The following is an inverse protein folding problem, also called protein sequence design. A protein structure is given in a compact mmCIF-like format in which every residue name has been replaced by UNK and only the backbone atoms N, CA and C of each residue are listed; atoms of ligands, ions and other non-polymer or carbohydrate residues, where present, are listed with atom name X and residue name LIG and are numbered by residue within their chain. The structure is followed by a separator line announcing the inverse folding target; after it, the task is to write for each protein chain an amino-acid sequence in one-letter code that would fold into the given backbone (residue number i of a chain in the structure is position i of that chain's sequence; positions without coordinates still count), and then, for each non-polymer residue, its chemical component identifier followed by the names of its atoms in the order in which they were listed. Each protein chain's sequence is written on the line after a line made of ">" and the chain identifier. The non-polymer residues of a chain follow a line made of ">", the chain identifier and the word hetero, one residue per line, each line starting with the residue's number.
data_IF_160865580253
#
_entry.id   IF_160865580253
#
_cell.length_a   1.000
_cell.length_b   1.000
_cell.length_c   1.000
_cell.angle_alpha   90.00
_cell.angle_beta   90.00
_cell.angle_gamma   90.00
#
_symmetry.space_group_name_H-M   'P 1'
#
loop_
_entity.id
_entity.type
_entity.pdbx_description
1 polymer ?
#
# COMPACT_ATOMS: atom_id res chain seq x y z
N UNK A 1 6.60 -16.66 -13.45
CA UNK A 1 6.06 -15.87 -12.32
C UNK A 1 6.54 -14.61 -12.14
N UNK A 2 4.55 -13.49 -12.84
CA UNK A 2 4.64 -12.32 -13.25
C UNK A 2 4.53 -11.38 -11.73
N UNK A 3 4.97 -11.18 -10.70
CA UNK A 3 4.50 -11.50 -9.77
C UNK A 3 5.33 -9.39 -8.86
N UNK A 4 6.13 -9.41 -9.66
CA UNK A 4 7.40 -8.37 -9.16
C UNK A 4 7.04 -6.98 -8.89
N UNK A 5 6.29 -6.81 -10.12
CA UNK A 5 6.10 -5.15 -10.66
C UNK A 5 4.78 -4.48 -10.17
N UNK A 6 3.68 -5.24 -9.87
CA UNK A 6 2.60 -4.78 -9.10
C UNK A 6 2.29 -4.15 -7.58
N UNK A 7 3.34 -4.20 -7.37
CA UNK A 7 3.46 -4.30 -6.01
C UNK A 7 3.21 -2.76 -5.10
N UNK A 8 3.57 -2.06 -5.99
CA UNK A 8 3.62 -0.49 -5.30
C UNK A 8 1.97 0.17 -5.48
N UNK A 9 1.41 -0.46 -6.57
CA UNK A 9 0.22 0.89 -6.43
C UNK A 9 -1.07 -0.44 -5.13
N UNK A 10 -0.67 -1.72 -4.93
CA UNK A 10 -1.35 -2.59 -4.41
C UNK A 10 -1.41 -1.77 -3.21
N UNK A 11 0.00 -2.10 -2.33
CA UNK A 11 0.24 -1.12 -0.83
C UNK A 11 0.00 0.50 -1.21
N UNK A 12 0.09 0.60 -2.48
CA UNK A 12 -0.71 2.61 -1.90
C UNK A 12 -2.34 2.20 -1.75
N UNK A 13 -3.35 1.48 -2.50
CA UNK A 13 -3.89 1.30 -2.66
C UNK A 13 -4.78 0.41 -0.86
N UNK A 14 -3.82 -0.09 -0.69
CA UNK A 14 -4.31 -1.00 0.56
C UNK A 14 -3.92 0.32 1.77
N UNK A 15 -2.82 1.03 1.71
CA UNK A 15 -2.87 2.42 2.74
C UNK A 15 -4.28 3.16 2.60
N UNK A 16 -4.43 3.46 1.60
CA UNK A 16 -5.63 4.31 1.65
C UNK A 16 -6.88 3.65 1.82
N UNK A 17 -6.99 2.57 1.29
CA UNK A 17 -8.32 2.19 1.38
C UNK A 17 -8.19 1.74 3.00
N UNK A 18 -7.10 1.18 3.80
CA UNK A 18 -7.23 0.81 5.38
C UNK A 18 -7.47 2.23 5.94
N UNK A 19 -7.15 3.06 6.14
CA UNK A 19 -7.11 4.28 6.63
C UNK A 19 -8.78 4.71 6.65
N UNK A 20 -9.45 4.55 5.24
CA UNK A 20 -11.07 5.03 4.52
C UNK A 20 -11.66 3.50 5.66
N UNK A 21 -11.01 2.41 5.67
CA UNK A 21 -11.84 1.32 5.88
C UNK A 21 -12.01 1.61 7.93
N UNK A 22 -10.87 1.98 8.23
CA UNK A 22 -10.52 1.89 9.50
C UNK A 22 -11.38 3.32 10.14
N UNK A 23 -12.03 3.63 9.36
CA UNK A 23 -13.25 4.94 9.64
C UNK A 23 -14.60 4.03 9.72
N UNK A 24 -14.96 2.73 8.83
CA UNK A 24 -15.96 1.64 9.28
C UNK A 24 -16.29 0.71 9.90
N UNK A 25 -15.11 0.64 10.35
CA UNK A 25 -15.02 -1.26 11.24
C UNK A 25 -15.33 -0.99 12.87
N UNK A 26 -15.64 0.32 13.42
CA UNK A 26 -15.91 0.04 14.81
C UNK A 26 -17.70 0.33 14.94
N UNK A 27 -18.63 -0.48 14.15
CA UNK A 27 -19.50 -0.73 14.39
C UNK A 27 -19.82 -2.55 14.55
N UNK A 28 -19.38 -3.35 15.32
CA UNK A 28 -20.21 -4.34 15.80
C UNK A 28 -21.19 -3.67 16.17
N UNK A 29 -22.72 -4.44 15.79
CA UNK A 29 -24.14 -4.72 16.01
C UNK A 29 -24.37 -4.07 17.69
N UNK A 30 -24.17 -2.67 17.85
CA UNK A 30 -24.81 -2.29 19.23
C UNK A 30 -26.45 -2.51 19.25
N UNK A 31 -26.58 -3.33 19.53
CA UNK A 31 -28.56 -2.98 19.46
C UNK A 31 -29.25 -2.25 20.31
N UNK A 32 -29.19 -1.41 20.17
CA UNK A 32 -29.21 0.31 20.69
C UNK A 32 -30.77 -0.21 21.63
N UNK A 33 -30.86 -0.48 22.55
CA UNK A 33 -32.26 -0.31 23.06
C UNK A 33 -31.85 0.90 24.07
N UNK A 34 -32.22 2.15 23.65
CA UNK A 34 -32.46 3.32 24.23
C UNK A 34 -31.66 4.92 23.69
N UNK A 35 -32.23 5.02 23.00
CA UNK A 35 -32.08 6.61 22.47
C UNK A 35 -33.15 7.16 22.90
N UNK A 36 -33.08 8.51 23.70
CA UNK A 36 -34.00 9.23 23.93
C UNK A 36 -34.48 10.06 23.14
N UNK A 37 -35.40 9.98 22.83
CA UNK A 37 -36.69 10.71 21.88
C UNK A 37 -36.34 12.42 21.98
N UNK A 38 -35.35 12.83 20.64
CA UNK A 38 -34.87 14.04 20.67
C UNK A 38 -33.42 14.57 20.42
N UNK A 39 -32.59 13.52 20.26
CA UNK A 39 -31.37 13.88 20.46
C UNK A 39 -31.15 13.50 18.95
N UNK A 40 -31.07 14.89 17.94
CA UNK A 40 -30.68 14.82 16.63
C UNK A 40 -29.26 15.14 16.58
N UNK A 41 -28.36 13.85 16.42
CA UNK A 41 -27.33 13.59 16.00
C UNK A 41 -26.74 13.91 14.52
N UNK A 42 -26.43 13.84 13.65
CA UNK A 42 -26.04 14.56 12.42
C UNK A 42 -25.35 12.99 12.24
N UNK A 43 -26.35 11.94 11.60
CA UNK A 43 -25.98 10.70 11.34
C UNK A 43 -25.06 10.89 10.57
N UNK A 44 -23.40 10.05 10.62
CA UNK A 44 -22.43 10.09 10.17
C UNK A 44 -22.74 9.19 9.04
N UNK A 45 -22.89 10.27 7.79
CA UNK A 45 -23.19 9.52 6.44
C UNK A 45 -22.46 8.05 6.50
N UNK A 46 -22.65 7.05 6.34
CA UNK A 46 -22.24 5.97 6.63
C UNK A 46 -21.76 5.39 5.18
N UNK A 47 -20.20 5.72 5.04
CA UNK A 47 -19.53 5.68 3.03
C UNK A 47 -19.52 4.26 2.99
N UNK A 48 -20.83 3.60 2.66
CA UNK A 48 -20.72 2.23 1.95
C UNK A 48 -20.16 2.13 0.81
N UNK A 49 -18.80 1.18 1.18
CA UNK A 49 -17.92 0.78 0.07
C UNK A 49 -17.98 -0.40 0.31
N UNK A 50 -18.29 -1.09 -0.68
CA UNK A 50 -18.28 -2.75 -0.56
C UNK A 50 -17.06 -3.53 -0.92
N UNK A 51 -16.55 -4.38 -0.50
CA UNK A 51 -15.47 -5.05 -0.96
C UNK A 51 -15.15 -5.39 -2.47
N UNK A 52 -16.17 -5.45 -3.11
CA UNK A 52 -16.63 -5.82 -4.62
C UNK A 52 -15.99 -4.38 -5.32
N UNK A 53 -16.68 -3.39 -4.98
CA UNK A 53 -16.17 -1.82 -5.43
C UNK A 53 -15.01 -2.03 -5.09
N UNK A 54 -14.01 -2.15 -4.35
CA UNK A 54 -12.28 -1.58 -3.93
C UNK A 54 -12.20 -2.66 -4.83
N UNK A 55 -12.15 -3.89 -4.84
CA UNK A 55 -11.66 -4.89 -6.00
C UNK A 55 -11.90 -4.43 -7.53
N UNK A 56 -12.94 -3.73 -7.47
CA UNK A 56 -13.34 -3.46 -9.28
C UNK A 56 -12.28 -2.13 -9.77
N UNK A 57 -12.33 -1.31 -8.57
CA UNK A 57 -11.58 0.21 -8.43
C UNK A 57 -10.08 -0.08 -8.70
N UNK A 58 -9.40 -1.22 -7.40
CA UNK A 58 -8.08 -1.47 -7.67
C UNK A 58 -7.50 -2.20 -9.10
N UNK A 59 -8.55 -2.88 -9.81
CA UNK A 59 -8.05 -3.76 -11.42
C UNK A 59 -8.42 -2.77 -12.28
N UNK A 60 -9.32 -1.76 -12.14
CA UNK A 60 -9.08 -0.80 -13.10
C UNK A 60 -7.94 -0.05 -13.13
N UNK A 61 -7.42 1.01 -11.89
CA UNK A 61 -6.54 1.69 -11.71
C UNK A 61 -4.91 0.81 -11.93
N UNK A 62 -5.43 -0.18 -11.66
CA UNK A 62 -3.91 -0.88 -11.89
C UNK A 62 -3.93 -0.83 -14.19
N UNK A 63 -5.34 -1.09 -14.53
CA UNK A 63 -4.87 -0.92 -16.05
C UNK A 63 -4.61 0.28 -16.50
N UNK A 64 -4.89 1.76 -15.46
CA UNK A 64 -4.55 2.32 -15.98
C UNK A 64 -3.18 3.04 -15.87
N UNK A 65 -2.37 2.36 -15.03
CA UNK A 65 -1.14 2.80 -14.44
C UNK A 65 -0.44 2.62 -15.65
N UNK A 66 -0.04 3.75 -16.39
CA UNK A 66 0.98 4.21 -17.11
C UNK A 66 2.49 4.38 -16.23
N UNK A 67 2.80 4.42 -15.32
CA UNK A 67 4.11 4.73 -14.93
C UNK A 67 4.57 3.25 -14.28
N UNK A 68 3.25 2.11 -14.12
CA UNK A 68 4.20 0.53 -13.92
C UNK A 68 5.31 0.22 -14.72
N UNK A 69 5.94 -0.44 -14.29
CA UNK A 69 7.30 -1.13 -14.68
C UNK A 69 6.73 -2.26 -15.39
N UNK A 70 6.99 -2.85 -16.85
CA UNK A 70 7.05 -3.91 -17.51
C UNK A 70 8.30 -4.94 -16.82
N UNK A 71 7.78 -6.33 -17.09
CA UNK A 71 8.48 -6.76 -16.68
C UNK A 71 10.28 -7.12 -17.54
N UNK A 72 10.03 -6.59 -18.49
CA UNK A 72 11.17 -6.48 -19.20
C UNK A 72 11.98 -4.50 -18.47
N UNK A 73 11.42 -3.70 -18.17
CA UNK A 73 12.11 -2.85 -17.55
C UNK A 73 12.44 -3.00 -16.07
N UNK A 74 12.13 -4.40 -15.35
CA UNK A 74 13.02 -4.47 -13.49
C UNK A 74 12.96 -5.87 -14.32
N UNK A 75 14.32 -6.58 -14.17
CA UNK A 75 14.84 -7.76 -14.04
C UNK A 75 15.30 -7.84 -12.33
N UNK A 76 14.85 -9.09 -11.75
CA UNK A 76 15.26 -9.40 -10.34
C UNK A 76 15.70 -10.62 -10.38
N UNK A 77 16.29 -11.02 -9.22
CA UNK A 77 17.67 -11.98 -8.99
C UNK A 77 16.94 -12.47 -7.61
N UNK A 78 15.78 -13.30 -7.49
CA UNK A 78 14.94 -13.55 -6.04
C UNK A 78 16.24 -14.96 -5.57
N UNK A 79 16.99 -15.06 -5.85
CA UNK A 79 18.09 -16.19 -5.50
C UNK A 79 17.46 -17.45 -4.64
N UNK A 80 18.00 -17.80 -3.46
CA UNK A 80 17.18 -18.70 -2.87
C UNK A 80 16.13 -18.35 -1.80
N UNK A 81 15.07 -19.23 -1.56
CA UNK A 81 14.09 -18.94 -0.18
C UNK A 81 14.70 -18.96 1.06
N UNK A 82 14.37 -18.18 1.91
CA UNK A 82 14.69 -17.92 3.17
C UNK A 82 13.67 -17.87 4.27
N UNK A 83 13.74 -17.58 5.80
CA UNK A 83 12.68 -17.51 6.75
C UNK A 83 13.30 -16.58 7.25
N UNK A 84 12.19 -15.76 8.43
CA UNK A 84 12.21 -15.08 8.92
C UNK A 84 13.56 -15.52 10.31
N UNK A 85 13.56 -16.48 10.24
CA UNK A 85 14.60 -17.36 11.66
C UNK A 85 15.66 -17.68 11.24
N UNK A 86 15.78 -17.72 10.07
CA UNK A 86 17.26 -18.16 9.16
C UNK A 86 18.11 -16.76 9.17
N UNK A 87 19.44 -17.21 10.17
CA UNK A 87 20.21 -15.92 10.15
C UNK A 87 21.47 -16.35 8.86
N UNK A 88 21.19 -17.35 8.16
CA UNK A 88 22.32 -17.12 6.66
C UNK A 88 21.47 -16.22 6.09
N UNK A 89 22.66 -15.54 5.46
CA UNK A 89 22.62 -15.35 3.81
C UNK A 89 22.04 -16.08 2.51
N UNK A 90 20.72 -15.99 2.30
CA UNK A 90 20.27 -16.83 0.78
C UNK A 90 20.58 -16.44 -0.48
N UNK A 91 21.04 -15.17 -0.50
CA UNK A 91 20.91 -13.81 -1.45
C UNK A 91 22.82 -13.08 -1.43
N UNK A 92 23.69 -13.82 -1.84
CA UNK A 92 24.73 -13.47 -2.15
C UNK A 92 25.04 -12.41 -3.07
N UNK A 93 23.86 -11.89 -4.05
CA UNK A 93 23.82 -10.92 -5.30
C UNK A 93 22.80 -9.76 -4.34
N UNK A 94 22.63 -8.92 -5.66
CA UNK A 94 21.30 -7.75 -5.39
C UNK A 94 20.36 -8.55 -5.76
N UNK A 95 18.89 -8.06 -5.37
CA UNK A 95 17.91 -8.34 -5.74
C UNK A 95 17.40 -8.07 -7.55
N UNK A 96 18.09 -6.38 -7.01
CA UNK A 96 17.78 -5.86 -8.94
C UNK A 96 19.08 -5.92 -9.48
N UNK A 97 18.55 -7.04 -10.33
CA UNK A 97 19.48 -7.12 -11.38
C UNK A 97 19.94 -5.99 -12.22
N UNK A 98 18.76 -5.54 -13.01
CA UNK A 98 18.50 -4.59 -13.51
C UNK A 98 17.10 -3.64 -13.67
N UNK A 99 17.15 -1.92 -13.42
CA UNK A 99 15.80 -1.60 -14.03
C UNK A 99 16.26 -0.12 -15.08
N UNK A 100 15.38 -0.01 -15.72
CA UNK A 100 15.44 0.66 -16.75
C UNK A 100 15.84 1.76 -16.47
N UNK A 101 17.03 2.69 -16.63
CA UNK A 101 16.98 3.94 -15.89
C UNK A 101 16.20 5.02 -16.88
N UNK A 102 15.26 4.93 -18.12
CA UNK A 102 14.33 5.79 -18.74
C UNK A 102 12.88 5.54 -17.95
N UNK A 103 12.59 4.46 -17.54
CA UNK A 103 11.63 4.33 -16.20
C UNK A 103 12.08 4.94 -15.24
N UNK A 104 12.71 5.42 -14.33
CA UNK A 104 12.82 6.08 -13.09
C UNK A 104 12.90 7.76 -13.92
N UNK A 105 13.25 8.11 -15.29
CA UNK A 105 12.82 9.46 -15.93
C UNK A 105 11.41 9.84 -15.85
N UNK A 106 10.67 8.85 -15.75
CA UNK A 106 8.94 9.42 -15.60
C UNK A 106 8.61 10.33 -14.31
N UNK A 107 8.01 11.11 -14.44
CA UNK A 107 7.95 12.77 -13.31
C UNK A 107 7.62 12.01 -12.22
N UNK A 108 6.56 11.30 -12.03
CA UNK A 108 6.15 10.86 -10.66
C UNK A 108 7.28 10.27 -10.22
N UNK A 109 7.93 9.10 -10.31
CA UNK A 109 9.14 8.43 -9.90
C UNK A 109 10.56 9.70 -9.41
N UNK A 110 10.77 10.50 -10.41
CA UNK A 110 11.84 11.69 -10.15
C UNK A 110 11.35 12.30 -9.03
N UNK A 111 10.18 12.92 -9.04
CA UNK A 111 9.40 13.79 -7.83
C UNK A 111 9.64 13.07 -6.50
N UNK A 112 8.96 11.52 -6.77
CA UNK A 112 8.99 10.34 -5.28
C UNK A 112 10.67 10.44 -4.99
N UNK A 113 12.06 10.15 -5.74
CA UNK A 113 12.99 10.35 -5.38
C UNK A 113 13.38 11.66 -4.94
N UNK A 114 13.12 12.75 -5.40
CA UNK A 114 13.37 14.08 -4.82
C UNK A 114 13.02 14.46 -3.14
N UNK A 115 11.70 13.70 -3.27
CA UNK A 115 11.10 13.94 -1.71
C UNK A 115 11.46 13.06 -0.85
N UNK A 116 12.53 12.24 -1.56
CA UNK A 116 12.57 11.00 -0.59
C UNK A 116 14.08 11.14 0.08
N UNK A 117 14.65 12.54 -0.29
CA UNK A 117 15.77 12.82 -0.39
C UNK A 117 16.36 14.29 0.64
N UNK A 118 15.13 15.02 0.62
CA UNK A 118 14.94 15.96 0.92
C UNK A 118 14.50 15.96 2.39
N UNK A 119 15.74 17.33 3.08
CA UNK A 119 15.44 17.46 4.52
C UNK A 119 14.54 18.90 5.05
N UNK A 120 13.93 19.53 5.59
CA UNK A 120 13.34 20.84 5.78
C UNK A 120 14.95 21.81 5.90
N UNK A 121 14.03 22.87 5.12
CA UNK A 121 12.34 22.91 4.80
C UNK A 121 12.67 23.17 3.36
N UNK A 122 13.14 22.36 2.47
CA UNK A 122 13.16 22.01 1.14
C UNK A 122 11.90 21.40 1.11
N UNK A 123 11.75 20.05 1.86
CA UNK A 123 10.80 19.00 2.05
C UNK A 123 9.78 19.56 1.67
N UNK A 124 9.26 20.41 2.19
CA UNK A 124 7.93 20.83 1.77
C UNK A 124 7.44 21.45 0.35
N UNK A 125 8.29 21.95 -0.13
CA UNK A 125 8.21 22.10 -1.61
C UNK A 125 8.32 20.92 -2.31
N UNK A 126 9.30 19.54 -2.00
CA UNK A 126 9.38 18.48 -2.59
C UNK A 126 7.77 17.33 -2.42
N UNK A 127 7.49 17.83 -1.55
CA UNK A 127 6.15 17.00 -0.52
C UNK A 127 5.00 17.93 -1.90
N UNK A 128 5.04 19.43 -2.11
CA UNK A 128 4.19 19.41 -3.00
C UNK A 128 4.72 19.37 -4.61
N UNK A 129 5.82 19.21 -5.02
CA UNK A 129 6.04 18.73 -6.13
C UNK A 129 5.74 17.54 -6.86
N UNK A 130 5.75 16.64 -5.58
CA UNK A 130 5.32 15.33 -5.54
C UNK A 130 3.41 15.04 -6.15
N UNK A 131 2.79 16.00 -4.87
CA UNK A 131 1.55 15.95 -4.96
C UNK A 131 0.68 16.06 -6.04
N UNK A 132 1.56 17.38 -7.05
CA UNK A 132 1.06 17.79 -8.11
C UNK A 132 1.39 16.55 -9.85
N UNK A 133 2.88 16.09 -9.28
CA UNK A 133 2.96 14.88 -10.21
C UNK A 133 1.89 13.54 -9.77
N UNK A 134 1.66 13.27 -9.03
CA UNK A 134 0.61 12.23 -8.88
C UNK A 134 -0.56 12.24 -8.68
N UNK A 135 -1.24 13.35 -8.52
CA UNK A 135 -2.23 13.72 -8.47
C UNK A 135 -2.59 13.84 -9.93
N UNK A 136 -2.08 14.66 -10.82
CA UNK A 136 -2.30 14.72 -12.40
C UNK A 136 -2.11 13.38 -13.25
N UNK A 137 -2.28 12.06 -12.50
CA UNK A 137 -2.31 11.04 -13.13
C UNK A 137 -3.29 10.03 -13.25
N UNK A 138 -3.96 9.29 -14.07
CA UNK A 138 -5.12 8.97 -14.71
C UNK A 138 -5.70 7.81 -13.06
N UNK A 139 -4.79 7.36 -11.97
CA UNK A 139 -4.99 6.51 -11.21
C UNK A 139 -5.58 7.57 -10.55
N UNK A 140 -5.32 8.97 -10.08
CA UNK A 140 -5.40 9.68 -8.87
C UNK A 140 -6.86 10.38 -9.39
N UNK A 141 -7.02 10.46 -10.60
CA UNK A 141 -8.44 11.38 -10.87
C UNK A 141 -9.28 10.18 -10.81
N UNK A 142 -9.19 9.33 -11.61
CA UNK A 142 -10.31 7.87 -11.59
C UNK A 142 -10.21 7.48 -9.73
N UNK A 143 -9.67 7.57 -8.99
CA UNK A 143 -9.98 8.07 -7.50
C UNK A 143 -10.51 8.92 -6.87
N UNK A 144 -10.53 10.27 -7.15
CA UNK A 144 -11.29 10.99 -6.65
C UNK A 144 -12.44 10.90 -7.16
N UNK A 145 -12.59 10.79 -9.29
CA UNK A 145 -13.96 10.73 -9.03
C UNK A 145 -14.90 9.32 -8.78
N UNK A 146 -13.70 8.31 -8.15
CA UNK A 146 -14.82 7.22 -7.33
C UNK A 146 -15.10 7.52 -5.86
N UNK A 147 -14.52 8.23 -5.14
CA UNK A 147 -14.62 9.43 -3.94
C UNK A 147 -16.00 9.89 -3.97
N UNK A 148 -15.87 11.08 -5.42
CA UNK A 148 -16.80 12.18 -5.37
C UNK A 148 -18.46 11.14 -5.50
N UNK A 149 -18.17 10.07 -6.30
CA UNK A 149 -19.72 9.29 -6.62
C UNK A 149 -19.89 8.78 -5.28
N UNK A 150 -19.35 8.37 -3.93
CA UNK A 150 -19.06 7.84 -2.89
C UNK A 150 -19.78 9.18 -1.61
N UNK A 151 -20.15 10.23 -2.04
CA UNK A 151 -19.96 11.43 -1.69
C UNK A 151 -19.25 11.94 -0.69
N UNK A 152 -17.88 11.46 -0.72
CA UNK A 152 -16.33 11.30 0.28
C UNK A 152 -16.59 12.87 0.64
N UNK A 153 -16.08 13.57 2.13
CA UNK A 153 -16.24 14.74 2.49
C UNK A 153 -15.17 15.46 2.08
N UNK A 154 -14.41 15.08 1.20
CA UNK A 154 -13.16 16.29 1.36
C UNK A 154 -12.87 15.52 -0.28
N UNK A 155 -13.78 15.40 -1.34
CA UNK A 155 -13.53 15.02 -2.70
C UNK A 155 -14.70 16.06 -3.28
N UNK A 156 -15.23 16.62 -3.01
CA UNK A 156 -15.96 17.85 -3.73
C UNK A 156 -15.55 18.86 -4.54
N UNK A 157 -14.27 18.77 -4.57
CA UNK A 157 -13.31 19.60 -5.37
C UNK A 157 -11.80 19.12 -5.40
N UNK A 158 -11.36 19.57 -6.19
CA UNK A 158 -9.61 18.84 -6.63
C UNK A 158 -8.56 19.65 -5.72
N UNK A 159 -9.06 20.87 -4.75
CA UNK A 159 -8.06 21.58 -4.05
C UNK A 159 -8.54 20.97 -2.89
N UNK A 160 -9.96 20.43 -2.68
CA UNK A 160 -10.22 20.20 -0.91
C UNK A 160 -9.43 18.84 -1.11
N UNK A 161 -9.22 18.23 -1.72
CA UNK A 161 -8.65 16.58 -2.06
C UNK A 161 -7.67 16.64 -1.92
N UNK A 162 -6.64 17.12 -2.62
CA UNK A 162 -5.11 17.78 -2.72
C UNK A 162 -4.74 18.23 -1.63
N UNK A 163 -5.45 19.04 -0.42
CA UNK A 163 -5.14 19.23 0.73
C UNK A 163 -5.67 18.04 1.52
N UNK A 164 -6.52 17.27 1.42
CA UNK A 164 -6.85 16.17 2.77
C UNK A 164 -5.73 14.78 2.06
N UNK A 165 -5.36 14.76 1.04
CA UNK A 165 -4.16 13.81 0.61
C UNK A 165 -2.51 14.31 1.43
N UNK A 166 -2.50 15.67 0.77
CA UNK A 166 -1.42 16.01 1.58
C UNK A 166 -1.29 15.91 3.25
N UNK A 167 -2.26 16.33 4.10
CA UNK A 167 -2.84 15.78 5.13
C UNK A 167 -2.45 14.38 5.84
N UNK A 168 -2.90 13.45 4.83
CA UNK A 168 -3.53 12.14 4.99
C UNK A 168 -1.62 11.71 4.96
N UNK A 169 -1.28 12.06 4.31
CA UNK A 169 0.33 11.51 4.28
C UNK A 169 1.81 12.03 4.65
N UNK A 170 1.19 13.11 4.72
CA UNK A 170 2.12 14.38 4.95
C UNK A 170 2.25 14.84 6.32
N UNK A 171 0.45 15.01 7.01
CA UNK A 171 0.68 15.11 8.20
C UNK A 171 1.57 14.86 9.15
N UNK A 172 2.44 15.41 9.91
CA UNK A 172 2.97 14.66 11.38
C UNK A 172 2.25 14.50 12.27
N UNK A 173 2.32 13.07 12.93
CA UNK A 173 1.42 12.58 14.52
C UNK A 173 2.66 12.60 15.19
N UNK A 174 2.46 12.41 16.18
CA UNK A 174 3.06 12.50 17.53
C UNK A 174 2.67 10.82 18.06
N UNK A 175 3.73 10.01 17.63
CA UNK A 175 3.44 8.41 18.12
C UNK A 175 3.81 8.32 19.54
N UNK A 176 4.73 9.20 20.08
CA UNK A 176 4.90 8.74 21.66
C UNK A 176 4.79 10.41 22.32
N UNK A 177 4.37 9.94 23.38
CA UNK A 177 3.89 11.88 24.09
C UNK A 177 4.96 12.54 24.00
N UNK A 178 4.43 13.42 23.13
CA UNK A 178 5.43 14.78 22.77
C UNK A 178 6.21 14.97 21.76
N UNK A 179 6.42 14.11 20.82
CA UNK A 179 7.03 13.51 19.91
C UNK A 179 6.51 13.53 18.66
N UNK A 180 6.74 15.08 17.92
CA UNK A 180 6.48 14.77 16.39
C UNK A 180 7.28 14.31 15.17
N UNK A 181 7.27 13.11 15.01
CA UNK A 181 8.53 12.21 14.13
C UNK A 181 8.10 11.46 13.07
N UNK A 182 6.92 11.82 12.82
CA UNK A 182 6.49 10.80 11.69
C UNK A 182 5.39 11.36 10.63
N UNK A 183 5.50 10.74 9.22
CA UNK A 183 4.25 10.98 8.67
C UNK A 183 3.86 9.86 7.90
N UNK A 184 2.35 9.49 7.86
CA UNK A 184 2.21 8.10 6.82
C UNK A 184 2.80 7.87 5.60
N UNK A 185 3.62 8.69 4.76
CA UNK A 185 5.00 8.95 3.97
C UNK A 185 5.71 7.93 4.56
N UNK A 186 6.54 8.60 5.33
CA UNK A 186 7.47 7.86 5.81
C UNK A 186 7.26 6.08 6.43
N UNK A 187 6.27 6.03 6.84
CA UNK A 187 5.86 5.09 7.58
C UNK A 187 5.65 3.94 6.73
N UNK A 188 4.81 4.59 5.07
CA UNK A 188 4.60 3.41 4.30
C UNK A 188 5.90 2.97 3.43
N UNK A 189 6.62 3.69 2.98
CA UNK A 189 7.28 3.78 1.86
C UNK A 189 8.94 4.22 2.20
N UNK A 190 9.16 4.97 3.37
CA UNK A 190 10.70 4.86 3.68
C UNK A 190 10.72 3.82 4.61
N UNK A 191 10.23 3.09 5.43
CA UNK A 191 10.07 2.04 6.39
C UNK A 191 10.59 3.24 7.74
N UNK A 192 10.56 2.01 9.10
CA UNK A 192 10.71 2.80 10.41
C UNK A 192 11.96 1.87 11.46
N UNK A 193 12.98 2.87 11.39
CA UNK A 193 13.39 2.19 12.34
C UNK A 193 13.29 1.71 13.48
N UNK A 194 13.58 0.38 13.86
CA UNK A 194 13.01 0.46 15.16
C UNK A 194 14.01 -1.11 15.82
N UNK A 195 14.89 -0.77 16.82
CA UNK A 195 15.41 -1.54 17.65
C UNK A 195 16.45 -1.82 16.77
N UNK A 196 17.03 -1.18 15.54
CA UNK A 196 18.39 -1.62 15.16
C UNK A 196 17.48 -2.23 13.40
N UNK A 197 16.49 -2.23 14.00
CA UNK A 197 15.48 -3.11 12.32
C UNK A 197 15.00 -2.08 11.51
N UNK A 198 14.46 -2.37 10.39
CA UNK A 198 13.57 -1.40 9.09
C UNK A 198 12.50 -2.25 9.36
N UNK A 199 11.52 -1.90 9.67
CA UNK A 199 10.03 -2.58 9.55
C UNK A 199 9.33 -1.33 8.59
N UNK A 200 8.35 -2.49 7.88
CA UNK A 200 7.22 -0.89 7.32
C UNK A 200 7.80 -0.98 5.91
N UNK A 201 8.73 -1.16 5.62
CA UNK A 201 9.28 -0.79 4.34
C UNK A 201 8.44 -1.79 3.36
N UNK A 202 7.88 -1.30 2.07
CA UNK A 202 7.53 -1.38 0.49
C UNK A 202 7.47 -1.60 -0.51
N UNK A 203 7.94 -0.19 -0.44
CA UNK A 203 8.43 0.41 -1.44
C UNK A 203 9.58 -0.15 -2.30
N UNK A 204 9.43 -0.76 -3.70
CA UNK A 204 10.68 -1.63 -4.81
C UNK A 204 11.36 -0.45 -4.68
N UNK A 205 11.44 1.04 -4.78
CA UNK A 205 11.56 1.95 -5.86
C UNK A 205 12.69 2.22 -4.46
N UNK A 206 12.08 2.25 -3.24
CA UNK A 206 13.23 2.49 -1.91
C UNK A 206 13.83 1.44 -1.85
N UNK A 207 13.59 -0.26 -1.92
CA UNK A 207 14.84 -1.35 -2.37
C UNK A 207 15.82 -0.72 -2.90
N UNK A 208 15.19 -0.48 -4.42
CA UNK A 208 16.21 -0.59 -5.32
C UNK A 208 17.61 0.67 -5.11
N UNK A 209 16.76 1.84 -4.98
CA UNK A 209 17.74 2.76 -4.54
C UNK A 209 19.12 2.40 -3.22
N UNK A 210 18.54 2.08 -1.95
CA UNK A 210 19.04 1.33 -0.91
C UNK A 210 20.10 0.59 -1.64
N UNK A 211 20.11 -0.55 -2.10
CA UNK A 211 20.83 -1.53 -2.57
C UNK A 211 21.63 -1.40 -3.27
N UNK A 212 21.42 0.17 -4.20
CA UNK A 212 22.39 0.63 -4.71
C UNK A 212 23.62 1.85 -3.97
N UNK A 213 22.85 2.21 -2.68
CA UNK A 213 23.51 3.13 -2.11
C UNK A 213 24.48 2.48 -1.11
N UNK A 214 25.42 1.92 -1.10
CA UNK A 214 26.68 1.57 -0.20
C UNK A 214 26.92 2.32 1.10
N UNK A 215 26.38 3.40 1.10
CA UNK A 215 26.72 3.81 2.30
C UNK A 215 25.38 3.61 3.25
N UNK A 216 24.29 3.14 2.76
CA UNK A 216 23.17 2.73 3.34
C UNK A 216 22.78 1.04 4.02
N UNK A 217 24.23 0.72 4.52
CA UNK A 217 24.13 -1.02 4.93
C UNK A 217 22.70 -1.62 4.79
N UNK A 218 22.08 -1.48 3.64
CA UNK A 218 21.10 -2.43 2.95
C UNK A 218 21.50 -3.11 2.71
N UNK A 219 20.99 -4.98 3.01
CA UNK A 219 21.79 -6.22 2.33
C UNK A 219 20.19 -6.79 2.30
N UNK A 220 20.25 -7.71 0.78
CA UNK A 220 18.78 -8.49 0.63
C UNK A 220 20.00 -9.86 0.85
N UNK A 221 18.55 -10.60 2.09
CA UNK A 221 19.02 -12.37 2.32
C UNK A 221 18.28 -13.21 1.95
N UNK A 222 17.46 -13.21 0.53
CA UNK A 222 16.52 -14.18 -0.02
C UNK A 222 15.00 -13.54 -0.14
N UNK A 223 14.33 -14.38 -0.74
CA UNK A 223 12.68 -13.99 -0.51
C UNK A 223 12.46 -15.21 0.52
N UNK A 224 11.05 -15.06 1.12
CA UNK A 224 10.22 -15.97 1.64
C UNK A 224 8.96 -16.25 0.96
N UNK A 225 8.28 -17.43 1.12
CA UNK A 225 6.98 -17.56 0.78
C UNK A 225 6.28 -17.80 2.46
N UNK A 226 5.05 -16.23 2.11
CA UNK A 226 3.87 -16.42 3.00
C UNK A 226 3.16 -17.81 1.96
N UNK A 227 2.82 -18.93 3.12
CA UNK A 227 1.66 -19.40 2.47
C UNK A 227 0.86 -19.07 2.99
N UNK A 228 -0.28 -18.55 2.09
CA UNK A 228 -1.30 -17.57 2.43
C UNK A 228 -2.51 -19.26 3.29
N UNK A 229 -2.41 -19.34 4.56
CA UNK A 229 -3.63 -19.77 5.13
C UNK A 229 -5.12 -19.32 3.65
N UNK A 230 -5.31 -19.69 3.40
CA UNK A 230 -6.82 -19.41 2.71
C UNK A 230 -7.39 -18.74 4.09
N UNK A 231 -7.90 -17.59 3.72
CA UNK A 231 -9.15 -17.38 4.40
C UNK A 231 -10.02 -18.07 3.46
N UNK A 232 -10.91 -19.01 2.91
CA UNK A 232 -11.32 -19.68 2.45
C UNK A 232 -12.24 -20.75 2.83
N UNK A 233 -12.58 -20.62 4.41
CA UNK A 233 -13.53 -21.89 4.63
C UNK A 233 -14.91 -20.96 5.21
N UNK A 234 -16.04 -20.56 3.80
CA UNK A 234 -16.66 -21.07 4.45
C UNK A 234 -17.87 -20.89 3.04
N UNK A 235 -19.18 -21.63 2.40
CA UNK A 235 -19.60 -21.47 1.74
C UNK A 235 -19.39 -22.27 0.34
N UNK A 236 -19.08 -23.68 0.04
CA UNK A 236 -19.71 -24.28 -0.38
C UNK A 236 -20.05 -25.36 -0.15
N UNK A 237 -21.43 -26.16 0.82
CA UNK A 237 -22.18 -27.10 1.05
C UNK A 237 -23.33 -27.22 0.87
N UNK A 238 -24.19 -26.91 -0.47
CA UNK A 238 -25.32 -26.91 -0.96
C UNK A 238 -24.88 -28.10 -2.22
N UNK A 239 -24.85 -29.21 -2.13
CA UNK A 239 -25.59 -30.78 -3.18
C UNK A 239 -24.66 -30.90 -4.03
N UNK A 240 -24.30 -32.09 -3.03
CA UNK A 240 -24.09 -33.01 -4.86
C UNK A 240 -23.95 -34.51 -3.63
N UNK A 241 -24.81 -35.03 -3.52
CA UNK A 241 -24.73 -36.71 -2.53
C UNK A 241 -24.35 -37.65 -3.67
N UNK A 242 -23.74 -38.38 -3.12
CA UNK A 242 -23.07 -39.87 -3.87
C UNK A 242 -21.47 -40.83 -4.14
N UNK A 243 -21.21 -41.44 -3.08
CA UNK A 243 -20.97 -42.81 -2.94
C UNK A 243 -19.81 -42.80 -3.37
N UNK A 244 -18.71 -43.19 -2.61
CA UNK A 244 -17.64 -44.25 -3.00
C UNK A 244 -16.23 -44.71 -3.31
N UNK A 245 -15.73 -44.42 -1.87
CA UNK A 245 -14.19 -45.52 -1.51
C UNK A 245 -13.05 -45.01 -2.46
N UNK A 246 -11.58 -45.06 -2.39
CA UNK A 246 -10.95 -45.31 -0.89
C UNK A 246 -9.82 -45.64 -1.26
N UNK A 247 -8.95 -45.12 0.11
CA UNK A 247 -7.27 -45.26 -0.31
C UNK A 247 -6.00 -44.85 -0.94
N UNK A 248 -4.59 -44.69 -1.40
CA UNK A 248 -3.95 -44.41 -0.25
C UNK A 248 -2.94 -43.32 -0.52
N UNK A 249 -2.13 -42.88 0.71
CA UNK A 249 -1.40 -42.65 1.33
C UNK A 249 0.80 -43.48 0.38
N UNK A 250 1.02 -41.93 0.19
CA UNK A 250 2.53 -42.58 0.39
C UNK A 250 3.71 -43.36 -0.83
N UNK A 251 4.64 -42.49 -1.42
CA UNK A 251 5.95 -42.25 -1.51
C UNK A 251 6.02 -40.98 -2.09
#
# INVERSE_FOLDING_TARGET
>A
MVIATWYVSFLYLIAILSVILHGTEKVRSINVTGIPAGARYPKLQEFLVLDSEIVNMVNELRQYDINQLDDDQIILDYQEHTTTRDSSDKAKRRLFKWVDPNALNKNTFRKWIALSNEYQPEKKKAIDDYLDAILNTTIWKSLHQFLLKKDYPYSSDLRTFRAWIKQLWFGEYSRKQGLIDSSGFEHVFMGEHKNGEVIGMHSWLRFYLLERNASQQFDYHGYTLRRFVSCVTYLDNMGKGGADNEEQLVT
#
